data_IF_866026974828
#
_entry.id   IF_866026974828
#
_cell.length_a   1.000
_cell.length_b   1.000
_cell.length_c   1.000
_cell.angle_alpha   90.00
_cell.angle_beta   90.00
_cell.angle_gamma   90.00
#
_symmetry.space_group_name_H-M   'P 1'
#
loop_
_entity.id
_entity.type
_entity.pdbx_description
1 polymer ?
#
# COMPACT_ATOMS: atom_id res chain seq x y z
N UNK A 1 50.42 11.69 4.13
CA UNK A 1 49.72 12.81 5.33
C UNK A 1 48.94 13.73 4.38
N UNK A 2 48.24 13.65 4.12
CA UNK A 2 46.97 14.42 4.35
C UNK A 2 45.52 14.48 5.15
N UNK A 3 45.86 15.14 6.52
CA UNK A 3 45.07 15.62 7.35
C UNK A 3 43.79 16.27 6.86
N UNK A 4 42.55 15.51 6.44
CA UNK A 4 41.58 16.31 6.20
C UNK A 4 40.46 16.53 7.59
N UNK A 5 40.79 17.05 8.39
CA UNK A 5 40.15 17.64 9.35
C UNK A 5 40.05 18.93 9.08
N UNK A 6 38.77 19.75 9.10
CA UNK A 6 38.32 19.77 10.48
C UNK A 6 36.53 20.34 9.90
N UNK A 7 36.15 21.28 8.90
CA UNK A 7 34.85 21.32 8.50
C UNK A 7 34.27 20.98 7.09
N UNK A 8 34.76 20.53 6.77
CA UNK A 8 34.41 20.33 4.73
C UNK A 8 33.42 18.85 5.57
N UNK A 9 33.97 18.05 5.63
CA UNK A 9 33.57 16.24 6.09
C UNK A 9 32.07 16.81 7.18
N UNK A 10 32.17 17.62 8.18
CA UNK A 10 30.78 18.12 8.21
C UNK A 10 29.96 18.85 7.59
N UNK A 11 29.84 19.85 6.98
CA UNK A 11 29.23 20.66 5.90
C UNK A 11 28.82 19.11 4.77
N UNK A 12 29.99 18.03 4.59
CA UNK A 12 28.99 17.27 3.13
C UNK A 12 28.72 16.37 4.45
N UNK A 13 28.64 15.81 5.88
CA UNK A 13 27.96 14.70 6.62
C UNK A 13 26.59 15.75 6.81
N UNK A 14 26.40 17.12 6.92
CA UNK A 14 25.04 18.11 7.14
C UNK A 14 24.54 17.87 5.45
N UNK A 15 25.02 17.44 4.50
CA UNK A 15 24.24 17.23 3.57
C UNK A 15 23.91 16.26 3.25
N UNK A 16 24.35 14.92 3.49
CA UNK A 16 24.05 13.22 3.72
C UNK A 16 22.44 13.12 4.45
N UNK A 17 21.57 13.23 3.77
CA UNK A 17 19.80 13.99 4.14
C UNK A 17 19.74 11.93 4.15
N UNK A 18 20.26 10.95 2.93
CA UNK A 18 20.19 9.50 3.59
C UNK A 18 21.41 9.02 4.52
N UNK A 19 21.16 8.19 5.32
CA UNK A 19 21.92 6.94 6.13
C UNK A 19 20.98 5.33 5.67
N UNK A 20 21.70 4.80 5.57
CA UNK A 20 21.43 3.37 5.51
C UNK A 20 22.17 2.55 6.49
N UNK A 21 20.84 1.38 7.01
CA UNK A 21 20.71 0.40 7.62
C UNK A 21 20.34 -0.34 7.66
N UNK A 22 21.36 -1.57 7.46
CA UNK A 22 20.86 -3.32 7.45
C UNK A 22 20.32 -3.27 8.39
N UNK A 23 19.07 -4.24 8.49
CA UNK A 23 18.48 -4.79 9.62
C UNK A 23 17.29 -5.47 9.51
N UNK A 24 16.64 -6.42 10.15
CA UNK A 24 15.21 -7.00 9.60
C UNK A 24 14.31 -6.67 10.72
N UNK A 25 13.39 -5.52 10.62
CA UNK A 25 11.94 -5.96 11.27
C UNK A 25 11.49 -6.97 12.02
N UNK A 26 12.21 -8.17 12.09
CA UNK A 26 12.02 -9.46 12.79
C UNK A 26 12.69 -9.38 14.07
N UNK A 27 14.26 -8.94 14.21
CA UNK A 27 14.85 -8.79 14.78
C UNK A 27 14.65 -6.95 15.49
N UNK A 28 14.26 -7.66 17.03
CA UNK A 28 13.81 -6.31 17.58
C UNK A 28 14.72 -5.40 18.36
N UNK A 29 16.46 -5.63 18.18
CA UNK A 29 17.53 -4.82 18.31
C UNK A 29 17.79 -4.27 17.35
N UNK A 30 17.60 -4.51 15.96
CA UNK A 30 17.70 -4.00 14.70
C UNK A 30 16.46 -2.29 14.57
N UNK A 31 15.14 -3.01 15.31
CA UNK A 31 14.26 -2.27 15.11
C UNK A 31 14.04 -0.96 15.72
N UNK A 32 14.93 -1.30 17.24
CA UNK A 32 15.25 -0.93 18.32
C UNK A 32 16.07 0.40 18.00
N UNK A 33 17.15 0.01 17.12
CA UNK A 33 18.99 0.46 16.81
C UNK A 33 17.96 1.74 15.69
N UNK A 34 17.35 1.01 14.95
CA UNK A 34 16.81 2.01 13.65
C UNK A 34 15.67 2.94 14.15
N UNK A 35 14.80 3.18 14.81
CA UNK A 35 13.68 3.93 15.54
C UNK A 35 14.35 5.18 16.33
N UNK A 36 15.42 4.91 17.06
CA UNK A 36 15.86 5.58 18.56
C UNK A 36 16.72 6.88 17.55
N UNK A 37 15.80 7.62 17.74
CA UNK A 37 16.23 9.25 17.43
C UNK A 37 15.17 9.83 16.09
N UNK A 38 14.00 9.23 15.79
CA UNK A 38 13.45 9.16 14.29
C UNK A 38 12.25 9.87 14.83
N UNK A 39 11.69 10.97 14.49
CA UNK A 39 10.66 11.85 14.35
C UNK A 39 9.35 10.75 13.97
N UNK A 40 9.43 10.25 12.67
CA UNK A 40 8.73 9.88 11.65
C UNK A 40 9.31 8.34 11.33
N UNK A 41 7.96 7.15 11.19
CA UNK A 41 8.61 5.82 10.91
C UNK A 41 7.28 5.04 9.71
N UNK A 42 8.13 5.22 8.78
CA UNK A 42 6.94 4.97 7.18
C UNK A 42 7.51 2.99 7.67
N UNK A 43 6.61 1.92 8.09
CA UNK A 43 6.42 0.84 7.98
C UNK A 43 6.45 0.25 6.69
N UNK A 44 6.92 0.25 5.51
CA UNK A 44 6.84 -0.25 4.30
C UNK A 44 7.04 -1.79 4.01
N UNK A 45 8.07 -2.71 5.45
CA UNK A 45 8.96 -3.51 5.19
C UNK A 45 7.41 -4.89 5.18
N UNK A 46 7.23 -6.22 4.14
CA UNK A 46 6.30 -6.73 4.55
C UNK A 46 6.52 -8.02 3.04
N UNK A 47 6.04 -8.80 3.78
CA UNK A 47 5.76 -10.50 2.40
C UNK A 47 4.82 -10.06 2.02
N UNK A 48 4.85 -9.59 0.60
CA UNK A 48 3.54 -9.11 -0.01
C UNK A 48 2.83 -10.11 -0.82
N UNK A 49 3.80 -11.28 -1.40
CA UNK A 49 3.42 -12.25 -2.37
C UNK A 49 2.04 -13.30 -1.72
N UNK A 50 1.21 -13.16 -2.19
CA UNK A 50 -0.07 -13.80 -1.82
C UNK A 50 0.42 -15.53 -2.30
N UNK A 51 1.17 -16.00 -2.94
CA UNK A 51 1.31 -17.66 -3.24
C UNK A 51 2.17 -17.81 -2.00
N UNK A 52 3.47 -16.73 -1.58
CA UNK A 52 4.31 -17.06 -1.09
C UNK A 52 3.45 -17.47 0.57
N UNK A 53 3.02 -16.44 0.90
CA UNK A 53 2.38 -16.33 2.05
C UNK A 53 1.50 -17.41 2.51
N UNK A 54 0.44 -17.90 1.00
CA UNK A 54 0.25 -19.50 1.85
C UNK A 54 0.91 -20.69 1.76
N UNK A 55 2.25 -20.78 0.80
CA UNK A 55 2.84 -21.46 1.19
C UNK A 55 3.62 -21.63 2.44
N UNK A 56 3.87 -20.29 2.98
CA UNK A 56 4.92 -19.85 4.69
C UNK A 56 4.39 -19.27 4.86
N UNK A 57 2.83 -19.49 5.81
CA UNK A 57 2.03 -18.59 6.37
C UNK A 57 3.04 -18.11 7.75
N UNK A 58 3.80 -18.46 8.73
CA UNK A 58 4.70 -18.16 9.60
C UNK A 58 5.55 -17.50 9.27
N UNK A 59 5.94 -16.87 8.05
CA UNK A 59 6.82 -16.05 7.73
C UNK A 59 6.08 -14.49 7.25
N UNK A 60 4.97 -15.03 6.37
CA UNK A 60 4.01 -13.60 6.83
C UNK A 60 3.72 -13.32 7.95
N UNK A 61 3.62 -13.70 9.36
CA UNK A 61 3.09 -13.58 10.44
C UNK A 61 4.65 -13.25 11.15
N UNK A 62 5.60 -13.24 11.16
CA UNK A 62 6.89 -12.97 11.54
C UNK A 62 6.80 -11.41 10.90
N UNK A 63 7.11 -11.01 9.14
CA UNK A 63 7.70 -9.95 8.88
C UNK A 63 5.99 -9.03 8.93
N UNK A 64 5.02 -9.36 8.77
CA UNK A 64 3.38 -8.38 8.64
C UNK A 64 3.17 -8.13 9.94
N UNK A 65 3.15 -9.20 10.64
CA UNK A 65 2.65 -8.82 12.31
C UNK A 65 3.82 -8.50 14.00
N UNK A 66 4.79 -9.49 13.66
CA UNK A 66 5.99 -9.37 14.76
C UNK A 66 6.48 -8.41 14.27
N UNK A 67 6.63 -8.30 13.06
CA UNK A 67 8.05 -6.95 12.69
C UNK A 67 6.95 -5.62 12.63
N UNK A 68 5.86 -5.44 13.02
CA UNK A 68 4.97 -3.97 13.49
C UNK A 68 5.08 -4.40 15.05
N UNK A 69 5.21 -5.28 15.32
CA UNK A 69 4.81 -5.19 17.07
C UNK A 69 6.00 -4.75 17.69
N UNK A 70 7.25 -5.64 16.92
CA UNK A 70 8.83 -4.96 17.13
C UNK A 70 8.99 -2.95 17.45
N UNK A 71 8.52 -2.44 16.12
CA UNK A 71 8.10 -0.89 16.03
C UNK A 71 7.54 -0.33 17.30
N UNK A 72 6.46 -1.34 17.82
CA UNK A 72 5.11 -0.31 18.44
C UNK A 72 5.90 -0.80 20.28
N UNK A 73 6.80 -1.78 20.36
CA UNK A 73 7.22 -1.94 21.21
C UNK A 73 8.47 -1.39 21.91
N UNK A 74 9.40 -1.08 20.76
CA UNK A 74 10.99 -0.40 21.02
C UNK A 74 10.16 0.82 21.35
N UNK A 75 9.42 1.72 20.46
CA UNK A 75 9.00 3.06 20.69
C UNK A 75 8.24 2.90 22.57
N UNK A 76 7.47 1.78 22.55
CA UNK A 76 6.87 1.85 24.09
C UNK A 76 8.37 1.29 25.32
N UNK A 77 9.03 1.20 25.53
CA UNK A 77 10.10 0.11 25.84
C UNK A 77 11.04 1.23 26.52
N UNK A 78 11.42 1.80 25.41
CA UNK A 78 12.23 2.63 25.06
C UNK A 78 11.90 4.22 25.31
N UNK A 79 10.41 4.58 25.66
CA UNK A 79 10.74 6.03 25.25
C UNK A 79 10.86 6.56 24.16
N UNK A 80 10.75 6.09 23.08
CA UNK A 80 11.38 7.09 22.15
C UNK A 80 10.43 8.08 21.81
N UNK A 81 10.82 9.55 21.32
CA UNK A 81 9.50 10.30 21.11
C UNK A 81 9.60 10.22 19.45
N UNK A 82 8.98 9.16 19.09
CA UNK A 82 8.38 9.04 17.38
C UNK A 82 7.10 10.22 17.71
N UNK A 83 6.98 10.64 16.63
CA UNK A 83 5.72 11.61 16.49
C UNK A 83 4.61 10.53 15.87
N UNK A 84 4.78 10.15 14.68
CA UNK A 84 3.82 8.81 14.08
C UNK A 84 4.45 7.69 13.57
N UNK A 85 3.83 6.71 13.13
CA UNK A 85 4.07 5.57 12.50
C UNK A 85 2.74 5.51 11.41
N UNK A 86 3.45 5.43 10.49
CA UNK A 86 2.72 5.13 9.06
C UNK A 86 2.74 3.03 8.72
N UNK A 87 1.83 2.67 9.00
CA UNK A 87 1.41 1.38 8.14
C UNK A 87 1.28 1.62 6.78
N UNK A 88 1.88 0.62 5.89
CA UNK A 88 1.24 0.94 4.39
C UNK A 88 0.64 -0.79 5.07
N UNK A 89 -0.70 -0.89 4.11
CA UNK A 89 -1.39 -1.80 4.27
C UNK A 89 -2.14 -1.87 2.85
N UNK A 90 -2.85 -2.94 2.71
CA UNK A 90 -3.67 -2.98 1.23
C UNK A 90 -5.04 -3.48 0.96
N UNK A 91 -5.70 -2.84 0.31
CA UNK A 91 -7.19 -3.58 -0.42
C UNK A 91 -7.39 -5.08 0.26
N UNK A 92 -6.68 -5.99 -0.09
CA UNK A 92 -6.70 -7.35 0.73
C UNK A 92 -6.64 -7.59 2.13
N UNK A 93 -6.38 -6.64 2.91
CA UNK A 93 -6.64 -6.69 4.36
C UNK A 93 -8.47 -6.01 4.72
N UNK A 94 -9.06 -5.74 3.98
CA UNK A 94 -10.29 -5.71 4.09
C UNK A 94 -10.77 -6.87 3.47
N UNK A 95 -12.07 -7.68 4.56
CA UNK A 95 -12.37 -8.83 4.13
C UNK A 95 -11.31 -9.82 3.31
N UNK A 96 -10.20 -10.19 4.08
CA UNK A 96 -9.37 -10.88 3.72
C UNK A 96 -9.41 -12.43 3.17
N UNK A 97 -9.28 -13.07 2.36
CA UNK A 97 -9.21 -14.40 1.64
C UNK A 97 -8.02 -15.25 1.69
N UNK A 98 -7.20 -14.66 2.20
CA UNK A 98 -5.58 -14.68 1.70
C UNK A 98 -4.81 -14.61 3.35
N UNK A 99 -3.85 -15.26 3.14
CA UNK A 99 -2.78 -15.16 4.13
C UNK A 99 -2.37 -13.89 4.22
N UNK A 100 -2.04 -13.18 3.04
CA UNK A 100 -1.13 -12.07 2.94
C UNK A 100 -1.89 -11.05 3.66
N UNK A 101 -3.61 -11.34 2.95
CA UNK A 101 -4.15 -9.91 3.80
C UNK A 101 -4.95 -10.18 5.32
N UNK A 102 -4.58 -11.47 5.25
CA UNK A 102 -4.97 -11.78 6.72
C UNK A 102 -3.90 -11.11 7.85
N UNK A 103 -2.95 -11.45 7.61
CA UNK A 103 -1.21 -10.67 8.16
C UNK A 103 -1.93 -9.19 8.19
N UNK A 104 -2.05 -8.55 7.01
CA UNK A 104 -2.18 -7.12 6.91
C UNK A 104 -3.04 -6.51 8.22
N UNK A 105 -4.26 -7.16 7.65
CA UNK A 105 -5.31 -7.12 8.97
C UNK A 105 -5.07 -6.83 10.01
N UNK A 106 -4.20 -7.94 10.35
CA UNK A 106 -3.73 -7.95 11.85
C UNK A 106 -2.69 -6.94 12.16
N UNK A 107 -2.10 -6.53 11.04
CA UNK A 107 -1.08 -5.49 11.02
C UNK A 107 -1.51 -3.84 11.29
N UNK A 108 -2.99 -3.68 10.70
CA UNK A 108 -3.91 -2.68 10.78
C UNK A 108 -4.10 -2.45 12.53
N UNK A 109 -5.11 -3.59 13.03
CA UNK A 109 -5.12 -3.70 14.24
C UNK A 109 -4.35 -3.28 15.46
N UNK A 110 -2.72 -4.00 15.65
CA UNK A 110 -1.44 -3.54 16.18
C UNK A 110 -1.66 -2.42 15.78
N UNK A 111 -1.09 -1.24 15.15
CA UNK A 111 -1.09 -0.13 14.84
C UNK A 111 -2.41 0.82 15.56
N UNK A 112 -3.45 0.13 15.29
CA UNK A 112 -4.65 1.09 15.91
C UNK A 112 -4.34 0.79 17.33
N UNK A 113 -4.07 -0.37 18.08
CA UNK A 113 -4.19 -0.74 19.34
C UNK A 113 -2.55 0.05 19.97
N UNK A 114 -1.83 0.32 19.44
CA UNK A 114 -0.56 1.17 19.63
C UNK A 114 -0.66 2.32 20.00
N UNK A 115 -1.55 2.84 19.46
CA UNK A 115 -2.48 4.31 19.87
C UNK A 115 -2.16 4.42 21.37
N UNK A 116 -3.13 3.12 21.78
CA UNK A 116 -3.47 3.21 23.34
C UNK A 116 -2.35 3.14 24.38
N UNK A 117 -1.48 1.77 23.83
CA UNK A 117 -0.09 1.43 24.70
C UNK A 117 0.08 2.72 24.07
N UNK A 118 1.04 4.05 23.66
CA UNK A 118 1.49 5.50 23.38
C UNK A 118 0.86 6.18 23.18
N UNK A 119 0.16 7.00 23.77
CA UNK A 119 -0.62 7.87 23.81
C UNK A 119 0.11 9.01 23.30
N UNK A 120 1.56 9.34 23.57
CA UNK A 120 2.22 10.24 22.61
C UNK A 120 2.58 9.93 21.09
N UNK A 121 2.54 8.91 20.85
CA UNK A 121 2.69 8.62 19.38
C UNK A 121 1.62 7.96 18.68
N UNK A 122 1.43 8.46 17.35
CA UNK A 122 0.16 8.32 16.44
C UNK A 122 0.39 7.32 15.63
N UNK A 123 -0.33 6.94 15.68
CA UNK A 123 -0.36 5.37 14.45
C UNK A 123 -1.17 5.66 13.59
N UNK A 124 -1.22 5.38 12.79
CA UNK A 124 -2.18 5.30 11.72
C UNK A 124 -1.69 4.43 10.18
N UNK A 125 -2.80 4.36 9.89
CA UNK A 125 -2.45 3.30 8.48
C UNK A 125 -2.82 3.75 7.18
N UNK A 126 -2.30 3.40 5.51
CA UNK A 126 -2.53 3.76 4.71
C UNK A 126 -3.10 2.31 3.86
N UNK A 127 -3.65 2.32 3.29
CA UNK A 127 -4.80 1.04 2.68
C UNK A 127 -5.06 1.59 1.55
N UNK A 128 -4.27 0.77 0.24
CA UNK A 128 -4.37 1.52 -1.22
C UNK A 128 -4.61 -0.01 -1.76
N UNK A 129 -4.83 0.31 -2.85
CA UNK A 129 -4.54 -1.34 -4.24
C UNK A 129 -3.58 -1.61 -4.91
N UNK A 130 -3.45 -2.76 -5.51
CA UNK A 130 -2.33 -2.56 -6.36
C UNK A 130 -1.93 -1.23 -7.44
N UNK A 131 -0.45 -0.95 -6.95
CA UNK A 131 -0.01 0.27 -7.52
C UNK A 131 0.55 0.11 -8.98
N UNK A 132 -0.06 0.65 -9.76
CA UNK A 132 -0.35 0.69 -11.60
C UNK A 132 1.77 0.68 -11.68
N UNK A 133 2.04 -0.30 -12.74
CA UNK A 133 3.48 -0.95 -13.07
C UNK A 133 4.50 -1.10 -11.89
N UNK A 134 3.72 -1.52 -10.70
CA UNK A 134 4.48 -2.21 -9.88
C UNK A 134 5.12 -3.65 -10.32
N UNK A 135 6.12 -4.02 -9.63
CA UNK A 135 6.74 -5.73 -10.12
C UNK A 135 5.91 -6.42 -10.22
N UNK A 136 5.52 -7.51 -11.07
CA UNK A 136 4.45 -8.77 -11.12
C UNK A 136 3.12 -8.36 -11.08
N UNK A 137 2.94 -7.12 -11.44
CA UNK A 137 1.58 -7.07 -11.44
C UNK A 137 1.35 -6.89 -12.92
N UNK A 138 -0.39 -6.89 -13.27
CA UNK A 138 -1.18 -7.50 -13.95
C UNK A 138 -0.61 -6.26 -15.48
N UNK A 139 -0.28 -5.17 -15.05
CA UNK A 139 0.27 -4.27 -16.53
C UNK A 139 1.31 -4.83 -17.12
N UNK A 140 2.35 -4.70 -16.45
CA UNK A 140 3.90 -5.19 -16.36
C UNK A 140 3.41 -6.42 -17.37
N UNK A 141 2.62 -7.28 -17.15
CA UNK A 141 2.53 -8.72 -17.78
C UNK A 141 2.33 -9.20 -18.74
N UNK A 142 0.97 -7.81 -19.06
CA UNK A 142 0.38 -7.38 -20.34
C UNK A 142 1.81 -7.13 -21.45
N UNK A 143 2.44 -5.82 -20.64
CA UNK A 143 3.15 -5.38 -22.02
C UNK A 143 4.66 -6.49 -22.38
N UNK A 144 4.43 -7.73 -21.31
CA UNK A 144 5.52 -8.30 -21.99
C UNK A 144 4.46 -9.09 -23.05
N UNK A 145 3.88 -9.73 -22.59
CA UNK A 145 2.78 -10.75 -23.34
C UNK A 145 2.93 -10.25 -24.87
N UNK A 146 2.49 -9.00 -24.85
CA UNK A 146 2.11 -8.11 -25.94
C UNK A 146 3.56 -8.10 -26.85
N UNK A 147 4.35 -7.34 -26.22
CA UNK A 147 6.21 -7.36 -26.86
C UNK A 147 6.36 -8.60 -27.36
N UNK A 148 6.22 -9.87 -26.91
CA UNK A 148 6.32 -11.15 -27.11
C UNK A 148 5.48 -11.89 -28.11
N UNK A 149 4.11 -10.79 -28.49
CA UNK A 149 3.59 -11.28 -29.62
C UNK A 149 2.04 -12.54 -29.39
N UNK A 150 1.79 -12.23 -28.25
CA UNK A 150 0.99 -12.81 -27.16
C UNK A 150 0.96 -14.52 -26.78
N UNK A 151 -0.63 -14.87 -26.55
CA UNK A 151 -1.68 -14.00 -26.13
C UNK A 151 -1.54 -13.30 -24.60
N UNK A 152 -2.31 -12.41 -24.44
CA UNK A 152 -2.64 -11.77 -23.33
C UNK A 152 -3.35 -12.75 -22.42
N UNK A 153 -2.96 -12.90 -21.32
CA UNK A 153 -3.98 -14.31 -20.51
C UNK A 153 -4.80 -13.24 -19.00
N UNK A 154 -6.12 -12.97 -19.66
CA UNK A 154 -6.86 -12.62 -18.65
C UNK A 154 -7.77 -13.84 -17.53
N UNK A 155 -7.46 -14.00 -16.05
CA UNK A 155 -8.04 -14.52 -15.20
C UNK A 155 -9.96 -14.51 -15.39
N UNK A 156 -10.33 -13.55 -15.27
CA UNK A 156 -11.66 -13.72 -15.72
C UNK A 156 -11.88 -12.46 -15.87
N UNK A 157 -12.80 -12.13 -17.06
CA UNK A 157 -13.55 -10.65 -17.83
C UNK A 157 -13.42 -9.42 -16.84
N UNK A 158 -14.48 -9.71 -15.76
CA UNK A 158 -15.64 -9.65 -14.71
C UNK A 158 -14.98 -8.91 -13.82
N UNK A 159 -13.50 -9.63 -13.98
CA UNK A 159 -12.75 -9.02 -12.65
C UNK A 159 -12.01 -7.90 -12.74
N UNK A 160 -12.35 -7.07 -11.18
CA UNK A 160 -12.11 -5.52 -10.98
C UNK A 160 -10.69 -4.95 -10.40
N UNK A 161 -10.20 -3.96 -10.53
CA UNK A 161 -8.71 -3.81 -9.84
C UNK A 161 -9.06 -2.30 -9.70
N UNK A 162 -8.91 -1.57 -8.75
CA UNK A 162 -8.30 -0.51 -8.53
C UNK A 162 -7.29 0.29 -9.40
N UNK A 163 -6.85 0.97 -9.97
CA UNK A 163 -5.95 1.76 -10.78
C UNK A 163 -5.29 2.74 -9.76
N UNK A 164 -4.51 2.97 -9.44
CA UNK A 164 -3.41 3.77 -8.61
C UNK A 164 -2.26 4.21 -9.06
N UNK A 165 -1.62 4.98 -9.57
CA UNK A 165 -0.07 5.40 -9.57
C UNK A 165 0.88 5.38 -8.67
N UNK A 166 1.71 5.09 -8.67
CA UNK A 166 3.29 5.04 -7.34
C UNK A 166 2.89 6.31 -6.56
N UNK A 167 2.86 7.54 -7.97
CA UNK A 167 2.96 9.00 -6.98
C UNK A 167 1.52 8.86 -6.43
N UNK A 168 0.38 8.56 -6.64
CA UNK A 168 -0.73 8.55 -5.28
C UNK A 168 -1.21 8.02 -4.36
N UNK A 169 -0.07 6.75 -4.84
CA UNK A 169 0.03 6.00 -3.39
C UNK A 169 0.98 6.46 -2.18
N UNK A 170 2.00 7.50 -2.66
CA UNK A 170 3.01 7.88 -1.91
C UNK A 170 2.43 9.30 -1.36
N UNK A 171 1.49 9.92 -2.51
CA UNK A 171 0.86 10.97 -2.08
C UNK A 171 -0.49 10.67 -0.74
N UNK A 172 -1.18 9.32 -0.79
CA UNK A 172 -1.67 8.85 -0.14
C UNK A 172 -0.97 8.80 1.45
N UNK A 173 0.33 8.60 1.55
CA UNK A 173 1.27 8.37 2.42
C UNK A 173 1.56 10.05 3.37
N UNK A 174 2.09 10.92 2.47
CA UNK A 174 1.82 11.92 3.21
C UNK A 174 0.56 12.63 3.33
N UNK A 175 -0.67 12.35 2.19
CA UNK A 175 -1.81 12.91 3.29
C UNK A 175 -2.12 12.37 4.16
N UNK A 176 -1.94 10.98 4.81
CA UNK A 176 -2.09 10.42 5.71
C UNK A 176 -1.25 11.23 7.09
N UNK A 177 0.37 11.21 6.93
CA UNK A 177 0.66 12.25 7.42
C UNK A 177 0.16 13.31 8.28
N UNK A 178 -0.12 13.92 7.24
CA UNK A 178 -0.59 15.48 7.25
C UNK A 178 -1.89 15.30 8.45
N UNK A 179 -2.98 14.49 8.18
CA UNK A 179 -4.58 14.79 8.15
C UNK A 179 -5.10 13.34 8.72
N UNK A 180 -4.10 12.63 9.01
CA UNK A 180 -4.97 11.48 9.80
C UNK A 180 -4.95 11.57 11.12
N UNK A 181 -6.01 11.71 12.07
CA UNK A 181 -6.29 11.14 13.11
C UNK A 181 -5.15 10.25 13.37
N UNK A 182 -5.56 9.64 15.01
CA UNK A 182 -4.99 8.31 16.01
C UNK A 182 -5.39 7.14 15.26
N UNK A 183 -4.93 6.35 14.87
CA UNK A 183 -5.77 5.32 14.82
C UNK A 183 -6.38 5.31 13.33
N UNK A 184 -6.70 5.86 12.65
CA UNK A 184 -7.64 6.14 11.21
C UNK A 184 -6.65 5.13 10.43
N UNK A 185 -7.41 4.81 9.67
CA UNK A 185 -6.78 4.08 7.99
C UNK A 185 -6.91 4.93 7.04
N UNK A 186 -6.18 5.47 6.23
CA UNK A 186 -6.45 6.57 5.67
C UNK A 186 -6.41 5.47 3.68
N UNK A 187 -7.71 5.66 2.85
CA UNK A 187 -8.23 5.43 1.84
C UNK A 187 -8.12 6.56 0.80
N UNK A 188 -7.25 6.05 -0.49
CA UNK A 188 -7.67 7.23 -1.41
C UNK A 188 -8.94 6.49 -2.13
N UNK A 189 -9.51 7.76 -2.92
CA UNK A 189 -10.87 7.95 -3.29
C UNK A 189 -10.42 7.34 -4.80
N UNK A 190 -10.13 6.37 -4.99
CA UNK A 190 -9.73 5.77 -6.29
C UNK A 190 -10.76 4.69 -7.63
N UNK A 191 -10.25 5.39 -8.64
CA UNK A 191 -11.03 4.51 -9.77
C UNK A 191 -10.61 3.17 -9.81
N UNK A 192 -11.71 2.41 -10.41
CA UNK A 192 -11.02 0.54 -10.83
C UNK A 192 -11.44 0.50 -12.30
N UNK A 193 -11.35 -0.05 -12.62
CA UNK A 193 -11.45 -1.13 -14.18
C UNK A 193 -11.41 -2.33 -14.09
N UNK A 194 -11.78 -2.68 -15.17
CA UNK A 194 -12.28 -4.18 -15.38
C UNK A 194 -10.81 -4.68 -15.94
N UNK A 195 -10.56 -6.21 -15.34
CA UNK A 195 -9.02 -6.50 -16.12
C UNK A 195 -9.03 -6.77 -17.99
N UNK A 196 -10.48 -7.08 -18.28
CA UNK A 196 -10.51 -6.98 -19.46
C UNK A 196 -10.04 -5.73 -20.25
N UNK A 197 -10.80 -4.44 -19.66
CA UNK A 197 -10.63 -3.15 -20.17
C UNK A 197 -9.24 -2.65 -20.24
N UNK A 198 -8.25 -3.54 -18.81
CA UNK A 198 -7.32 -3.27 -18.98
C UNK A 198 -6.07 -4.01 -20.21
N UNK A 199 -6.80 -4.91 -20.51
CA UNK A 199 -6.04 -5.51 -21.69
C UNK A 199 -6.36 -5.36 -23.09
N UNK A 200 -7.82 -4.70 -23.10
CA UNK A 200 -8.17 -4.33 -24.40
C UNK A 200 -7.74 -2.59 -24.80
N UNK A 201 -7.48 -1.94 -23.58
CA UNK A 201 -6.48 -0.74 -24.08
C UNK A 201 -5.13 -0.82 -24.25
N UNK A 202 -4.30 -2.02 -23.64
CA UNK A 202 -3.39 -2.09 -23.81
C UNK A 202 -2.74 -2.58 -25.00
N UNK A 203 -3.81 -3.57 -25.71
CA UNK A 203 -3.97 -4.35 -26.59
C UNK A 203 -4.11 -3.24 -28.17
N UNK A 204 -5.21 -2.08 -27.81
CA UNK A 204 -5.18 -1.37 -28.72
C UNK A 204 -5.68 -1.90 -30.48
N UNK A 205 -5.25 -1.33 -31.20
CA UNK A 205 -5.52 -1.84 -32.37
C UNK A 205 -4.69 -3.38 -33.22
N UNK A 206 -4.04 -3.52 -32.36
CA UNK A 206 -3.00 -4.96 -32.73
C UNK A 206 -3.87 -6.23 -32.66
N UNK A 207 -3.70 -7.33 -33.69
CA UNK A 207 -4.01 -8.34 -33.77
C UNK A 207 -3.36 -9.23 -32.95
N UNK A 208 -3.81 -9.46 -31.26
CA UNK A 208 -3.39 -10.31 -30.58
C UNK A 208 -4.34 -11.08 -29.61
N UNK A 209 -4.45 -12.12 -29.75
CA UNK A 209 -5.16 -12.80 -29.18
C UNK A 209 -5.25 -12.72 -27.25
N UNK A 210 -6.71 -12.22 -26.95
CA UNK A 210 -6.80 -12.49 -25.17
C UNK A 210 -7.17 -14.10 -24.71
N UNK A 211 -6.46 -15.19 -23.97
CA UNK A 211 -6.98 -15.99 -23.30
C UNK A 211 -7.51 -16.06 -21.98
N UNK A 212 -8.73 -16.76 -21.91
CA UNK A 212 -8.95 -16.49 -20.36
C UNK A 212 -8.42 -17.62 -19.73
N UNK A 213 -7.93 -17.45 -18.64
CA UNK A 213 -7.31 -18.53 -17.98
C UNK A 213 -8.10 -19.33 -16.91
N UNK A 214 -9.04 -18.31 -16.07
CA UNK A 214 -9.94 -18.32 -15.11
C UNK A 214 -9.06 -17.71 -13.90
N UNK A 215 -10.13 -18.30 -12.45
CA UNK A 215 -9.36 -17.23 -10.95
C UNK A 215 -8.30 -18.05 -10.79
N UNK A 216 -7.19 -17.56 -10.37
CA UNK A 216 -6.27 -17.89 -9.60
C UNK A 216 -6.61 -18.17 -7.74
N UNK A 217 -6.28 -19.53 -7.00
CA UNK A 217 -6.51 -19.77 -6.05
C UNK A 217 -5.99 -18.86 -4.55
N UNK A 218 -6.99 -17.93 -3.94
CA UNK A 218 -6.18 -17.14 -3.32
C UNK A 218 -6.38 -15.54 -3.49
N UNK A 219 -7.20 -15.32 -4.97
CA UNK A 219 -7.53 -14.35 -5.71
C UNK A 219 -9.18 -13.94 -5.57
N UNK A 220 -9.48 -12.49 -4.98
CA UNK A 220 -10.69 -11.65 -5.25
C UNK A 220 -11.30 -11.19 -6.59
N UNK A 221 -12.64 -11.75 -6.64
CA UNK A 221 -13.02 -11.09 -8.23
C UNK A 221 -13.27 -9.62 -8.13
N UNK A 222 -13.16 -9.28 -6.98
CA UNK A 222 -13.50 -7.30 -6.64
C UNK A 222 -13.02 -7.13 -5.73
N UNK A 223 -11.78 -6.50 -5.75
CA UNK A 223 -11.30 -6.14 -4.44
C UNK A 223 -11.85 -4.89 -3.73
N UNK A 224 -11.28 -4.65 -1.88
CA UNK A 224 -12.45 -3.85 -1.48
C UNK A 224 -12.01 -3.16 -0.18
N UNK A 225 -12.08 -1.49 -0.45
CA UNK A 225 -11.21 -0.91 0.29
C UNK A 225 -11.57 -0.20 1.53
N UNK A 226 -13.09 -0.37 1.72
CA UNK A 226 -14.02 -0.23 3.33
C UNK A 226 -14.95 -1.41 3.12
N UNK A 227 -15.00 -1.96 4.07
CA UNK A 227 -15.98 -3.35 3.96
C UNK A 227 -17.16 -2.61 4.18
N UNK A 228 -18.26 -3.09 4.35
CA UNK A 228 -19.72 -2.48 4.81
C UNK A 228 -19.63 -2.76 6.59
N UNK A 229 -18.32 -3.43 6.91
CA UNK A 229 -18.76 -2.76 8.95
C UNK A 229 -17.64 -2.08 8.85
N UNK A 230 -16.80 -1.48 8.07
CA UNK A 230 -16.13 -0.26 8.02
C UNK A 230 -16.76 1.16 8.40
N UNK A 231 -17.44 0.65 6.96
CA UNK A 231 -18.50 2.12 6.11
C UNK A 231 -18.99 2.89 7.09
N UNK A 232 -19.86 2.44 8.26
CA UNK A 232 -20.37 3.02 9.34
C UNK A 232 -19.50 4.27 10.21
N UNK A 233 -18.22 3.80 10.33
CA UNK A 233 -17.20 4.38 11.18
C UNK A 233 -16.15 5.15 9.60
N UNK A 234 -16.87 5.22 8.39
CA UNK A 234 -15.94 5.67 7.78
C UNK A 234 -16.21 7.34 7.09
N UNK A 235 -15.86 8.05 7.03
CA UNK A 235 -15.78 10.08 6.76
C UNK A 235 -14.58 10.01 5.61
N UNK A 236 -15.33 11.07 5.27
CA UNK A 236 -14.76 12.06 3.77
C UNK A 236 -13.87 12.78 4.62
N UNK A 237 -12.28 12.80 3.83
CA UNK A 237 -11.13 14.25 4.22
C UNK A 237 -10.75 14.29 2.91
N UNK A 238 -11.19 15.44 1.96
CA UNK A 238 -11.01 15.88 0.39
C UNK A 238 -11.23 14.60 -0.05
N UNK A 239 -9.34 14.13 -0.92
CA UNK A 239 -9.90 12.64 -1.78
C UNK A 239 -9.80 12.01 -1.12
N UNK A 240 -9.65 11.55 0.40
CA UNK A 240 -9.51 10.69 1.20
C UNK A 240 -10.65 10.18 1.59
N UNK A 241 -11.08 8.65 2.02
CA UNK A 241 -11.86 8.02 3.29
C UNK A 241 -10.92 7.80 4.23
N UNK A 242 -11.38 8.75 5.68
CA UNK A 242 -10.55 8.01 6.99
C UNK A 242 -11.33 6.85 7.60
N UNK A 243 -11.10 5.62 7.80
CA UNK A 243 -12.00 4.74 8.46
C UNK A 243 -11.39 4.74 10.02
N UNK A 244 -12.27 5.51 10.56
CA UNK A 244 -11.83 5.88 12.26
C UNK A 244 -11.88 4.30 12.95
N UNK A 245 -11.22 4.80 13.84
CA UNK A 245 -11.23 3.67 14.89
C UNK A 245 -12.25 3.24 15.53
N UNK A 246 -12.17 1.74 15.91
CA UNK A 246 -13.41 0.82 16.45
C UNK A 246 -12.81 1.06 18.03
N UNK A 247 -11.66 0.89 18.55
CA UNK A 247 -11.53 1.23 20.14
C UNK A 247 -12.24 2.40 20.63
N UNK A 248 -12.80 2.16 21.47
CA UNK A 248 -13.52 3.49 22.34
C UNK A 248 -12.69 4.72 22.82
N UNK A 249 -11.62 4.16 23.25
CA UNK A 249 -10.48 5.17 23.64
C UNK A 249 -9.96 5.83 22.71
N UNK A 250 -10.00 5.48 21.28
CA UNK A 250 -9.74 6.39 20.68
C UNK A 250 -10.83 7.30 19.79
N UNK A 251 -11.86 7.05 19.75
CA UNK A 251 -13.25 7.57 18.84
C UNK A 251 -12.98 8.73 19.79
N UNK A 252 -13.58 9.83 18.60
CA UNK A 252 -13.81 11.64 18.82
C UNK A 252 -15.18 11.47 19.11
N UNK A 253 -15.95 12.46 20.23
CA UNK A 253 -17.14 12.43 20.60
C UNK A 253 -17.63 13.16 19.29
N UNK A 254 -17.23 14.26 18.81
CA UNK A 254 -17.98 14.88 17.58
C UNK A 254 -18.15 13.96 16.48
N UNK A 255 -19.10 13.84 16.29
CA UNK A 255 -19.71 13.10 14.93
C UNK A 255 -19.97 13.92 13.61
N UNK A 256 -18.41 13.34 12.84
CA UNK A 256 -18.13 13.61 11.72
C UNK A 256 -19.14 12.96 10.61
N UNK A 257 -19.92 12.91 9.88
CA UNK A 257 -20.63 12.44 8.91
C UNK A 257 -20.25 11.15 7.84
N UNK A 258 -21.29 10.03 7.99
CA UNK A 258 -20.81 9.06 7.52
C UNK A 258 -20.43 9.55 5.89
N UNK A 259 -19.46 8.80 5.56
CA UNK A 259 -19.13 9.26 4.25
C UNK A 259 -19.69 8.22 3.07
N UNK A 260 -19.75 6.94 3.43
CA UNK A 260 -20.15 5.90 2.66
C UNK A 260 -21.49 5.00 3.20
N UNK A 261 -22.41 4.76 2.49
CA UNK A 261 -23.84 4.06 2.62
C UNK A 261 -23.68 2.69 2.80
N UNK A 262 -22.86 2.36 1.88
CA UNK A 262 -22.22 0.98 1.66
C UNK A 262 -20.58 0.25 1.44
N UNK A 263 -20.28 -0.72 1.21
CA UNK A 263 -18.80 -1.10 1.05
C UNK A 263 -18.35 -0.56 0.05
N UNK A 264 -16.85 0.15 -0.22
CA UNK A 264 -16.00 0.70 -0.83
C UNK A 264 -15.20 -0.07 -1.76
N UNK A 265 -16.10 -0.93 -3.05
CA UNK A 265 -15.68 -2.02 -3.72
C UNK A 265 -15.53 -1.43 -5.03
N UNK A 266 -14.04 -1.96 -5.68
CA UNK A 266 -13.85 -1.80 -6.84
C UNK A 266 -15.38 -2.74 -8.31
N UNK A 267 -15.99 -3.30 -7.52
CA UNK A 267 -16.83 -3.42 -8.54
C UNK A 267 -17.83 -2.56 -8.71
N UNK A 268 -17.97 -1.17 -7.54
CA UNK A 268 -18.85 0.15 -7.41
C UNK A 268 -18.46 0.94 -8.33
N UNK A 269 -16.93 1.09 -8.37
CA UNK A 269 -15.91 2.15 -8.89
C UNK A 269 -15.60 1.91 -10.55
N UNK A 270 -16.04 1.19 -11.64
CA UNK A 270 -16.07 0.45 -12.96
C UNK A 270 -15.95 1.13 -13.33
N UNK A 271 -14.77 2.10 -14.59
CA UNK A 271 -14.89 3.06 -15.44
C UNK A 271 -15.40 2.28 -16.66
N UNK A 272 -15.43 3.16 -17.71
CA UNK A 272 -15.79 2.90 -19.33
C UNK A 272 -14.19 2.37 -19.62
N UNK A 273 -14.02 1.74 -21.03
CA UNK A 273 -13.56 1.57 -21.46
C UNK A 273 -12.37 3.00 -22.06
N UNK A 274 -13.11 4.15 -22.78
CA UNK A 274 -12.49 5.18 -22.63
C UNK A 274 -12.27 6.10 -21.38
N UNK A 275 -13.04 5.60 -20.43
CA UNK A 275 -12.60 6.25 -19.33
C UNK A 275 -10.60 5.06 -18.84
N UNK A 276 -10.92 3.72 -19.04
CA UNK A 276 -9.88 3.48 -18.75
C UNK A 276 -8.60 3.42 -19.95
N UNK A 277 -8.83 3.89 -20.89
CA UNK A 277 -8.08 4.57 -21.56
C UNK A 277 -7.10 5.60 -21.46
N UNK A 278 -8.36 7.00 -20.98
CA UNK A 278 -7.81 7.90 -20.42
C UNK A 278 -6.63 7.84 -19.31
N UNK A 279 -7.01 7.19 -18.19
CA UNK A 279 -6.25 6.79 -16.76
C UNK A 279 -5.12 6.35 -17.48
N UNK A 280 -4.89 5.23 -18.37
CA UNK A 280 -3.85 4.30 -18.48
C UNK A 280 -2.96 5.31 -19.60
N UNK A 281 -3.48 6.50 -20.29
CA UNK A 281 -2.71 7.43 -20.70
C UNK A 281 -2.45 8.48 -20.22
N UNK A 282 -2.69 8.90 -18.79
CA UNK A 282 -2.59 10.10 -18.14
C UNK A 282 -1.13 9.40 -17.24
N UNK A 283 -1.18 8.18 -16.61
CA UNK A 283 -0.30 7.89 -16.00
C UNK A 283 0.71 7.20 -17.09
N UNK A 284 0.99 7.33 -18.61
CA UNK A 284 2.19 7.19 -19.32
C UNK A 284 2.02 5.14 -19.40
N UNK A 285 0.99 4.92 -19.44
CA UNK A 285 1.15 3.15 -19.32
C UNK A 285 0.55 2.48 -20.34
N UNK A 286 0.61 2.90 -21.32
CA UNK A 286 0.69 2.81 -22.91
C UNK A 286 1.46 2.21 -23.95
N UNK A 287 1.84 1.44 -24.75
CA UNK A 287 2.59 0.61 -25.33
C UNK A 287 3.32 1.76 -25.84
N UNK A 288 4.77 2.26 -25.55
CA UNK A 288 5.44 3.03 -26.60
C UNK A 288 5.69 4.06 -25.95
N UNK A 289 4.43 4.69 -24.63
CA UNK A 289 4.61 5.84 -23.58
C UNK A 289 5.65 5.20 -22.97
N UNK A 290 5.95 4.10 -22.07
CA UNK A 290 6.37 3.73 -21.12
C UNK A 290 7.86 4.16 -21.16
N UNK A 291 8.35 4.80 -20.78
CA UNK A 291 9.94 5.10 -20.40
C UNK A 291 9.77 3.92 -19.10
N UNK A 292 10.94 2.69 -19.59
CA UNK A 292 10.89 2.16 -18.73
C UNK A 292 12.78 2.87 -18.88
N UNK A 293 12.51 3.56 -17.61
CA UNK A 293 13.76 4.64 -17.42
C UNK A 293 14.88 3.35 -16.91
N UNK A 294 15.33 3.04 -18.15
CA UNK A 294 17.17 2.43 -17.71
C UNK A 294 17.81 2.84 -16.33
N UNK A 295 17.59 2.22 -15.22
CA UNK A 295 18.03 2.71 -13.80
C UNK A 295 16.50 2.76 -13.04
N UNK A 296 15.61 2.84 -12.86
CA UNK A 296 14.48 3.11 -12.20
C UNK A 296 14.97 1.36 -11.52
N UNK A 297 15.51 1.17 -10.57
CA UNK A 297 15.07 -0.25 -10.20
C UNK A 297 13.71 -0.56 -9.47
N UNK A 298 12.95 -1.07 -10.23
CA UNK A 298 11.25 -1.75 -9.49
C UNK A 298 11.67 -2.22 -8.33
N UNK A 299 10.88 -0.86 -7.30
CA UNK A 299 10.55 -1.27 -6.16
C UNK A 299 10.42 -2.43 -5.43
N UNK A 300 10.66 -3.16 -4.89
CA UNK A 300 10.61 -4.48 -4.00
C UNK A 300 9.40 -4.54 -3.35
#
# INVERSE_FOLDING_TARGET
HKTVTTDEVIFRNFQQVLEFRIGDVRDYHDVCSAVKGVDIVVNAAALKQVPTCEYFPEQAVLTNCIGATNIVRAIREHGYKVETVVGVSTDKAAKPVNVMGMTKAIQERIFTSANVLNPNTRFICVRYGNVLASRGSVIPLFHDQISTGGPVTVTVPDMTRFLLSLDQAVDTVFAALRDAKRGETFVPDAPAATVINIAKTLIGDRDIEIKITGIRPGEKMHEIMVSEEECHHTVKRGNYYAIQPMLPELRVEEAESQALSDEFSSANSVGTLEQTRELLSEHRLLIGQTTLAEGEELLA
#
